data_IF_507752270770
#
_entry.id   IF_507752270770
#
_cell.length_a   1.000
_cell.length_b   1.000
_cell.length_c   1.000
_cell.angle_alpha   90.00
_cell.angle_beta   90.00
_cell.angle_gamma   90.00
#
_symmetry.space_group_name_H-M   'P 1'
#
loop_
_entity.id
_entity.type
_entity.pdbx_description
1 polymer ?
#
# COMPACT_ATOMS: atom_id res chain seq x y z
N UNK A 1 -1.63 21.95 -7.69
CA UNK A 1 -1.23 21.36 -7.14
C UNK A 1 0.59 21.57 -8.18
N UNK A 2 1.47 22.39 -7.04
CA UNK A 2 3.04 22.49 -7.54
C UNK A 2 3.82 20.98 -8.14
N UNK A 3 3.90 21.22 -9.20
CA UNK A 3 5.09 19.69 -9.70
C UNK A 3 4.97 18.52 -8.63
N UNK A 4 4.00 17.65 -9.22
CA UNK A 4 3.55 16.45 -9.01
C UNK A 4 4.34 15.57 -10.26
N UNK A 5 5.40 14.84 -9.31
CA UNK A 5 6.06 14.38 -10.41
C UNK A 5 5.61 12.81 -11.04
N UNK A 6 5.16 12.44 -11.95
CA UNK A 6 4.64 11.25 -12.49
C UNK A 6 3.07 11.40 -12.27
N UNK A 7 2.49 10.50 -12.72
CA UNK A 7 1.13 10.53 -12.79
C UNK A 7 0.41 9.66 -12.16
N UNK A 8 -0.26 10.17 -11.01
CA UNK A 8 -0.86 9.64 -9.80
C UNK A 8 -1.66 8.22 -10.34
N UNK A 9 -1.23 6.85 -9.32
CA UNK A 9 -1.29 5.85 -9.66
C UNK A 9 -2.53 5.19 -9.05
N UNK A 10 -2.71 5.65 -7.20
CA UNK A 10 -2.87 5.55 -6.52
C UNK A 10 -3.86 6.65 -5.56
N UNK A 11 -4.92 5.85 -4.96
CA UNK A 11 -5.37 7.03 -4.09
C UNK A 11 -6.65 5.96 -3.27
N UNK A 12 -6.75 6.89 -1.64
CA UNK A 12 -7.49 6.34 -0.90
C UNK A 12 -7.99 6.75 -0.07
N UNK A 13 -9.48 6.69 0.43
CA UNK A 13 -9.75 8.16 1.55
C UNK A 13 -10.25 7.67 2.68
N UNK A 14 -9.55 8.54 3.72
CA UNK A 14 -9.58 8.46 5.13
C UNK A 14 -10.69 8.86 5.57
N UNK A 15 -11.16 9.93 5.25
CA UNK A 15 -12.61 10.70 5.50
C UNK A 15 -13.21 11.13 4.66
N UNK A 16 -14.69 11.25 4.53
CA UNK A 16 -15.24 12.62 3.52
C UNK A 16 -13.86 13.79 3.13
N UNK A 17 -13.71 13.74 3.92
CA UNK A 17 -12.37 15.46 3.82
C UNK A 17 -10.94 15.09 3.85
N UNK A 18 -10.44 14.16 3.61
CA UNK A 18 -9.35 13.51 3.54
C UNK A 18 -8.93 12.42 3.21
N UNK A 19 -7.78 12.14 2.12
CA UNK A 19 -7.46 11.67 1.25
C UNK A 19 -5.84 11.52 1.20
N UNK A 20 -5.24 10.29 0.64
CA UNK A 20 -3.72 9.68 0.12
C UNK A 20 -4.28 9.97 -1.13
N UNK A 21 -2.55 9.95 -1.88
CA UNK A 21 -2.24 10.08 -3.32
C UNK A 21 -1.29 9.38 -3.47
N UNK A 22 -1.13 8.23 -4.31
CA UNK A 22 0.41 8.32 -5.05
C UNK A 22 0.76 7.75 -6.31
N UNK A 23 1.99 8.31 -6.44
CA UNK A 23 2.27 8.36 -8.01
C UNK A 23 3.25 7.33 -8.69
N UNK A 24 3.53 7.22 -10.22
CA UNK A 24 4.64 6.53 -10.68
C UNK A 24 5.64 7.54 -10.61
N UNK A 25 5.98 8.31 -9.48
CA UNK A 25 7.63 9.06 -9.29
C UNK A 25 7.79 8.97 -7.54
N UNK A 26 7.02 7.73 -7.40
CA UNK A 26 7.14 6.95 -5.86
C UNK A 26 7.01 8.66 -4.68
N UNK A 27 5.89 9.22 -4.91
CA UNK A 27 5.50 10.45 -4.19
C UNK A 27 4.31 9.47 -3.56
N UNK A 28 3.86 10.47 -2.13
CA UNK A 28 2.86 10.15 -1.62
C UNK A 28 2.16 11.87 -0.95
N UNK A 29 1.23 12.10 -1.45
CA UNK A 29 0.32 13.22 -0.90
C UNK A 29 -1.07 12.69 -0.16
N UNK A 30 -0.64 14.04 1.40
CA UNK A 30 -2.55 13.91 2.49
C UNK A 30 -2.62 15.39 1.66
N UNK A 31 -4.01 15.16 0.84
CA UNK A 31 -4.68 16.11 0.93
C UNK A 31 -5.61 16.24 1.80
N UNK A 32 -6.17 17.37 2.32
CA UNK A 32 -7.66 17.71 2.82
C UNK A 32 -8.53 18.70 2.12
N UNK A 33 -9.76 18.12 2.24
CA UNK A 33 -11.27 19.08 1.49
C UNK A 33 -11.33 20.31 2.05
N UNK A 34 -11.02 21.47 2.09
CA UNK A 34 -11.57 22.67 2.25
C UNK A 34 -12.25 23.20 1.34
N UNK A 35 -13.83 23.47 1.75
CA UNK A 35 -15.29 23.66 0.88
C UNK A 35 -15.21 22.92 -0.05
N UNK A 36 -15.33 23.10 -1.49
CA UNK A 36 -15.53 22.48 -2.30
C UNK A 36 -14.58 21.48 -3.29
N UNK A 37 -13.21 22.23 -2.65
CA UNK A 37 -12.11 21.94 -3.23
C UNK A 37 -10.72 21.21 -2.20
N UNK A 38 -10.09 20.09 -3.22
CA UNK A 38 -8.60 19.69 -2.15
C UNK A 38 -7.42 20.33 -2.61
N UNK A 39 -7.35 20.59 -1.01
CA UNK A 39 -5.90 21.32 -0.87
C UNK A 39 -4.96 20.39 -0.37
N UNK A 40 -4.07 20.58 -0.83
CA UNK A 40 -2.56 20.38 -0.03
C UNK A 40 -2.20 21.53 0.46
N UNK A 41 -1.86 21.29 1.93
CA UNK A 41 -0.46 22.42 2.56
C UNK A 41 0.85 21.96 2.59
N UNK A 42 1.84 22.63 2.75
CA UNK A 42 2.95 22.68 1.91
C UNK A 42 3.99 21.26 2.70
N UNK A 43 3.38 21.26 4.33
CA UNK A 43 3.53 20.05 5.17
C UNK A 43 2.51 19.09 4.57
N UNK A 44 1.87 18.89 3.87
CA UNK A 44 0.92 17.42 3.47
C UNK A 44 1.51 16.85 2.05
N UNK A 45 3.03 17.13 1.49
CA UNK A 45 3.81 16.67 0.48
C UNK A 45 4.52 15.58 1.36
N UNK A 46 4.65 14.60 0.89
CA UNK A 46 5.97 13.70 1.64
C UNK A 46 6.10 13.06 0.33
N UNK A 47 7.29 13.21 -0.20
CA UNK A 47 8.01 12.35 -1.02
C UNK A 47 8.42 10.99 -0.53
N UNK A 48 8.47 10.30 -0.93
CA UNK A 48 8.83 8.35 -0.28
C UNK A 48 10.34 8.89 -1.44
N UNK A 49 11.22 9.73 -1.27
CA UNK A 49 12.82 9.48 -1.47
C UNK A 49 13.24 9.41 0.07
N UNK A 50 12.76 9.60 1.51
CA UNK A 50 13.21 9.00 2.37
C UNK A 50 12.55 7.74 2.81
N UNK A 51 12.80 7.01 2.46
CA UNK A 51 14.34 6.34 2.86
C UNK A 51 15.08 5.81 0.97
N UNK A 52 14.25 5.51 0.24
CA UNK A 52 14.40 5.00 -1.20
C UNK A 52 14.89 6.04 -2.41
N UNK A 53 16.07 5.66 -2.91
CA UNK A 53 16.91 6.99 -3.66
C UNK A 53 17.44 5.89 -4.94
N UNK A 54 16.35 5.49 -5.49
CA UNK A 54 16.66 4.06 -6.86
C UNK A 54 16.54 5.34 -8.12
N UNK A 55 17.04 4.99 -9.40
CA UNK A 55 16.49 5.39 -10.66
C UNK A 55 16.15 3.85 -11.54
N UNK A 56 14.71 3.74 -11.68
CA UNK A 56 13.70 4.94 -11.49
C UNK A 56 13.32 5.00 -10.24
N UNK A 57 12.27 5.68 -10.07
CA UNK A 57 11.74 5.92 -8.51
C UNK A 57 10.52 4.57 -8.52
N UNK A 58 10.58 4.24 -7.60
CA UNK A 58 9.29 3.31 -7.46
C UNK A 58 8.13 3.82 -7.67
N UNK A 59 7.03 3.09 -8.11
CA UNK A 59 5.81 3.50 -8.03
C UNK A 59 4.99 3.04 -7.02
N UNK A 60 4.49 4.08 -5.87
CA UNK A 60 3.10 3.48 -5.23
C UNK A 60 2.11 3.35 -6.19
N UNK A 61 1.72 2.11 -6.25
CA UNK A 61 1.12 1.24 -6.53
C UNK A 61 -0.13 1.16 -5.97
N UNK A 62 -0.74 0.47 -4.76
CA UNK A 62 -1.58 1.29 -3.70
C UNK A 62 -1.26 1.49 -2.31
N UNK A 63 -1.87 2.13 -1.52
CA UNK A 63 -2.28 2.64 -0.82
C UNK A 63 -3.14 2.47 0.10
N UNK A 64 -3.13 2.40 1.60
CA UNK A 64 -4.36 2.25 2.77
C UNK A 64 -4.03 2.67 3.94
N UNK A 65 -5.13 3.58 4.07
CA UNK A 65 -4.68 4.25 5.81
C UNK A 65 -5.28 3.23 6.88
N UNK A 66 -4.59 2.76 7.88
CA UNK A 66 -4.73 1.85 9.01
C UNK A 66 -5.98 2.44 9.89
N UNK A 67 -5.63 3.91 9.99
CA UNK A 67 -6.44 4.69 11.27
C UNK A 67 -7.04 5.59 10.29
N UNK A 68 -8.50 6.33 10.72
CA UNK A 68 -9.30 7.23 10.31
C UNK A 68 -8.77 8.63 10.59
N UNK A 69 -7.59 9.29 11.64
CA UNK A 69 -7.37 10.02 11.71
C UNK A 69 -6.46 11.15 10.61
N UNK A 70 -5.35 10.07 10.10
CA UNK A 70 -5.15 10.22 8.62
C UNK A 70 -3.37 10.34 9.29
N UNK A 71 -3.30 9.72 10.43
CA UNK A 71 -1.74 10.02 10.70
C UNK A 71 -0.86 9.07 10.48
N UNK A 72 -1.24 7.87 9.77
CA UNK A 72 -0.99 6.95 9.62
C UNK A 72 -1.35 6.28 7.72
N UNK A 73 -0.14 5.31 6.95
CA UNK A 73 -0.61 4.82 5.95
C UNK A 73 0.48 4.02 5.75
N UNK A 74 -0.05 3.05 5.35
CA UNK A 74 0.79 2.01 4.67
C UNK A 74 0.37 2.28 2.67
N UNK A 75 2.13 2.53 2.50
CA UNK A 75 2.22 2.03 1.01
C UNK A 75 2.86 1.03 0.54
N UNK A 76 2.61 0.83 -1.05
CA UNK A 76 3.23 -0.40 -1.32
C UNK A 76 4.06 0.13 -2.61
N UNK A 77 5.21 -0.59 -3.47
CA UNK A 77 6.05 -0.44 -4.21
C UNK A 77 5.70 -1.39 -5.12
N UNK A 78 6.27 -1.23 -6.24
CA UNK A 78 6.44 -1.64 -7.87
C UNK A 78 7.79 -1.79 -8.20
N UNK A 79 8.33 -2.46 -8.04
CA UNK A 79 9.89 -2.71 -8.92
C UNK A 79 10.80 -3.12 -8.17
N UNK A 80 12.00 -3.36 -7.96
CA UNK A 80 13.26 -4.08 -7.68
C UNK A 80 14.44 -3.70 -6.65
N UNK A 81 15.01 -4.01 -5.84
CA UNK A 81 16.00 -3.72 -5.09
C UNK A 81 15.96 -2.72 -4.12
N UNK A 82 14.52 -2.63 -3.72
CA UNK A 82 14.17 -1.90 -2.33
C UNK A 82 13.39 -2.47 -1.55
N UNK A 83 12.96 -2.03 -0.56
CA UNK A 83 11.31 -2.51 0.03
C UNK A 83 10.09 -2.03 -0.33
N UNK A 84 9.51 -3.42 -0.45
CA UNK A 84 8.07 -3.04 -1.16
C UNK A 84 6.88 -2.45 -0.15
N UNK A 85 6.82 -2.69 0.85
CA UNK A 85 6.33 -2.20 2.28
C UNK A 85 6.32 -1.29 2.75
N UNK A 86 6.08 -0.07 3.20
CA UNK A 86 6.30 1.03 3.53
C UNK A 86 5.23 1.57 4.43
N UNK A 87 5.47 1.83 6.09
CA UNK A 87 4.67 2.40 6.98
C UNK A 87 4.95 4.00 7.34
N UNK A 88 3.94 5.04 6.56
CA UNK A 88 4.28 5.80 6.70
C UNK A 88 3.52 6.76 8.22
N UNK A 89 3.91 7.01 9.06
CA UNK A 89 3.41 8.22 9.97
C UNK A 89 3.62 9.86 9.74
N UNK A 90 2.23 10.64 10.07
CA UNK A 90 2.58 11.96 10.26
C UNK A 90 2.13 12.48 10.83
N UNK A 91 3.63 13.93 12.04
CA UNK A 91 2.97 14.61 12.72
C UNK A 91 2.46 15.44 12.62
N UNK A 92 1.46 16.37 13.30
CA UNK A 92 0.80 17.37 13.76
C UNK A 92 1.60 19.03 12.85
N UNK A 93 2.98 18.41 13.04
CA UNK A 93 3.76 20.01 12.11
C UNK A 93 4.05 19.56 10.38
N UNK A 94 3.53 18.34 10.08
CA UNK A 94 3.51 17.91 8.46
C UNK A 94 4.59 17.08 8.32
N UNK A 95 5.38 16.86 9.37
CA UNK A 95 6.52 15.93 8.99
C UNK A 95 6.08 14.36 8.82
N UNK A 96 6.48 14.00 7.66
CA UNK A 96 6.33 12.34 7.45
C UNK A 96 7.50 11.71 7.95
N UNK A 97 7.58 10.43 8.35
CA UNK A 97 8.46 9.26 8.66
C UNK A 97 8.27 8.12 8.28
N UNK A 98 9.01 7.59 6.96
CA UNK A 98 8.64 6.22 6.61
C UNK A 98 9.42 5.15 7.04
N UNK A 99 8.70 3.92 7.66
CA UNK A 99 9.26 2.52 7.94
C UNK A 99 9.02 1.96 6.79
N UNK A 100 10.32 0.90 6.23
CA UNK A 100 10.20 -0.45 5.98
C UNK A 100 9.16 -1.16 6.78
N UNK A 101 8.34 -1.68 6.25
CA UNK A 101 7.42 -3.05 6.79
C UNK A 101 7.21 -4.39 5.71
N UNK A 102 8.81 -4.31 4.79
CA UNK A 102 8.77 -5.58 4.45
C UNK A 102 9.68 -6.72 4.84
N UNK A 103 9.31 -6.75 6.46
CA UNK A 103 10.08 -7.69 7.09
C UNK A 103 11.74 -7.94 7.01
N UNK A 104 12.81 -8.99 7.21
CA UNK A 104 13.46 -8.88 7.43
C UNK A 104 14.21 -10.18 7.43
N UNK A 105 15.66 -11.33 7.03
CA UNK A 105 15.81 -12.37 7.09
C UNK A 105 14.61 -13.43 6.29
N UNK A 106 14.35 -14.30 6.63
CA UNK A 106 13.85 -15.68 6.06
C UNK A 106 12.34 -15.27 5.64
N UNK A 107 12.18 -14.53 6.98
CA UNK A 107 10.75 -14.26 6.75
C UNK A 107 10.23 -12.79 6.09
N UNK A 108 11.32 -12.26 5.38
CA UNK A 108 11.16 -10.91 4.74
C UNK A 108 10.56 -11.14 3.35
N UNK A 109 9.69 -10.33 3.14
CA UNK A 109 9.18 -10.58 1.51
C UNK A 109 9.89 -10.50 0.70
N UNK A 110 10.42 -11.32 -0.38
CA UNK A 110 10.64 -11.73 -1.36
C UNK A 110 10.88 -9.91 -2.14
N UNK A 111 11.84 -9.79 -3.39
CA UNK A 111 12.03 -8.89 -3.74
C UNK A 111 11.28 -8.64 -5.09
N UNK A 112 9.98 -8.73 -5.20
CA UNK A 112 8.88 -8.82 -6.25
C UNK A 112 8.39 -8.16 -6.41
N UNK A 113 7.92 -6.88 -7.26
CA UNK A 113 6.85 -5.76 -7.07
C UNK A 113 5.16 -6.47 -6.65
N UNK A 114 4.91 -4.99 -5.89
CA UNK A 114 3.54 -5.26 -5.56
C UNK A 114 2.54 -4.09 -6.36
N UNK A 115 1.49 -4.74 -6.33
CA UNK A 115 0.26 -4.24 -7.66
C UNK A 115 -0.41 -3.99 -6.19
N UNK A 116 -1.22 -4.46 -4.98
CA UNK A 116 -2.23 -4.61 -4.51
C UNK A 116 -2.07 -4.26 -3.10
N UNK A 117 -2.42 -3.81 -2.34
CA UNK A 117 -2.55 -3.40 -0.74
C UNK A 117 -4.15 -3.96 0.17
N UNK A 118 -4.11 -4.56 0.41
CA UNK A 118 -5.69 -4.86 1.79
C UNK A 118 -5.21 -5.17 3.04
N UNK A 119 -5.81 -4.17 4.31
CA UNK A 119 -5.86 -4.14 5.60
C UNK A 119 -6.81 -4.96 5.87
N UNK A 120 -7.21 -5.91 6.22
CA UNK A 120 -7.87 -6.92 7.50
C UNK A 120 -8.94 -5.60 7.99
N UNK A 121 -10.45 -5.52 8.03
CA UNK A 121 -10.85 -4.66 8.42
C UNK A 121 -11.22 -5.38 9.90
N UNK A 122 -10.88 -6.36 10.29
CA UNK A 122 -10.84 -7.18 11.68
C UNK A 122 -9.81 -7.47 12.52
N UNK A 123 -8.59 -6.77 11.94
CA UNK A 123 -7.37 -6.70 12.50
C UNK A 123 -6.28 -5.70 11.14
N UNK A 124 -5.63 -4.25 11.30
CA UNK A 124 -5.29 -3.81 11.17
C UNK A 124 -3.60 -4.23 10.99
N UNK A 125 -3.59 -5.36 11.66
CA UNK A 125 -1.77 -5.94 11.46
C UNK A 125 -1.63 -7.33 10.55
N UNK A 126 -3.04 -7.38 10.29
CA UNK A 126 -3.24 -8.07 8.93
C UNK A 126 -3.19 -7.74 7.62
N UNK A 127 -2.11 -7.92 6.75
CA UNK A 127 -1.96 -7.33 5.60
C UNK A 127 -2.07 -8.41 4.64
N UNK A 128 -2.57 -8.42 3.34
CA UNK A 128 -2.45 -9.31 2.15
C UNK A 128 -1.84 -7.81 1.18
N UNK A 129 -1.05 -8.48 0.81
CA UNK A 129 -0.22 -8.01 -0.87
C UNK A 129 -0.74 -9.00 -1.83
N UNK A 130 -1.06 -8.21 -3.30
CA UNK A 130 -1.17 -8.56 -4.38
C UNK A 130 0.64 -8.32 -5.10
N UNK A 131 1.26 -9.26 -5.56
CA UNK A 131 2.31 -9.77 -6.16
C UNK A 131 2.68 -9.53 -7.44
N UNK A 132 3.38 -9.81 -8.13
CA UNK A 132 3.68 -10.30 -9.72
C UNK A 132 3.98 -12.13 -9.49
N UNK A 133 3.88 -12.19 -8.18
CA UNK A 133 4.34 -14.02 -8.00
C UNK A 133 3.11 -14.27 -6.80
N UNK A 134 2.12 -14.12 -7.07
CA UNK A 134 0.37 -14.42 -6.09
C UNK A 134 0.26 -13.34 -5.37
N UNK A 135 -0.31 -14.09 -3.68
CA UNK A 135 -1.09 -13.13 -2.92
C UNK A 135 0.53 -13.74 -1.85
N UNK A 136 1.05 -12.55 -0.58
CA UNK A 136 1.35 -12.27 0.01
C UNK A 136 0.79 -12.21 1.25
N UNK A 137 0.91 -12.62 3.02
CA UNK A 137 -0.02 -12.06 3.87
C UNK A 137 0.67 -11.88 5.06
N UNK A 138 0.78 -11.08 6.17
CA UNK A 138 1.43 -11.08 7.22
C UNK A 138 0.50 -10.48 8.36
N UNK A 139 0.74 -11.57 9.31
CA UNK A 139 -0.29 -11.19 10.49
C UNK A 139 0.18 -10.00 11.44
N UNK A 140 1.33 -9.73 11.39
CA UNK A 140 2.04 -8.92 12.28
C UNK A 140 2.26 -7.49 11.97
N UNK A 141 1.75 -6.66 11.02
CA UNK A 141 1.98 -5.49 10.71
C UNK A 141 3.00 -5.50 9.36
N UNK A 142 3.49 -6.47 8.89
CA UNK A 142 4.38 -6.73 7.90
C UNK A 142 6.11 -7.05 8.74
N UNK A 143 5.77 -7.45 9.93
CA UNK A 143 6.94 -7.86 10.52
C UNK A 143 7.73 -9.23 9.77
N UNK A 144 6.48 -9.80 9.39
CA UNK A 144 6.91 -11.12 8.57
C UNK A 144 6.11 -11.24 8.13
N UNK A 145 6.36 -11.96 6.63
CA UNK A 145 5.56 -12.14 5.27
C UNK A 145 5.72 -13.49 4.61
N UNK A 146 4.38 -14.45 4.89
CA UNK A 146 4.34 -15.57 4.57
C UNK A 146 3.10 -15.53 3.05
N UNK A 147 3.82 -17.02 1.80
CA UNK A 147 3.42 -16.93 0.66
C UNK A 147 2.09 -17.77 0.96
N UNK A 148 0.56 -16.89 0.62
CA UNK A 148 -0.58 -17.41 0.38
C UNK A 148 -1.00 -17.81 -0.29
N UNK A 149 -1.05 -19.49 -0.19
CA UNK A 149 -0.88 -20.85 -1.49
C UNK A 149 -2.53 -21.67 -1.62
N UNK A 150 -3.48 -21.09 -0.77
CA UNK A 150 -4.70 -21.89 -0.56
C UNK A 150 -6.05 -21.53 -1.90
N UNK A 151 -5.23 -22.13 -3.09
CA UNK A 151 -6.12 -22.57 -3.86
C UNK A 151 -6.11 -21.24 -5.03
N UNK A 152 -5.11 -20.35 -4.24
CA UNK A 152 -5.02 -19.17 -5.40
C UNK A 152 -3.75 -19.24 -6.26
N UNK A 153 -3.64 -18.59 -7.71
CA UNK A 153 -2.60 -19.36 -8.65
C UNK A 153 -1.15 -18.29 -8.66
N UNK A 154 -0.31 -18.73 -8.42
CA UNK A 154 0.62 -18.49 -9.23
C UNK A 154 1.09 -17.49 -9.93
N UNK A 155 0.63 -16.02 -10.24
CA UNK A 155 0.27 -15.04 -11.23
C UNK A 155 0.43 -13.36 -10.71
N UNK A 156 0.84 -12.69 -11.76
CA UNK A 156 0.09 -11.22 -11.21
C UNK A 156 -0.78 -10.97 -10.43
N UNK A 157 -0.91 -10.66 -9.71
CA UNK A 157 -2.45 -10.53 -8.49
C UNK A 157 -2.30 -8.47 -8.93
N UNK A 158 -3.36 -8.20 -9.18
CA UNK A 158 -3.46 -6.41 -9.34
C UNK A 158 -4.42 -5.90 -8.24
N UNK A 159 -5.51 -6.98 -7.87
CA UNK A 159 -6.48 -6.13 -6.98
C UNK A 159 -6.75 -7.34 -5.91
N UNK A 160 -6.53 -6.87 -4.55
CA UNK A 160 -7.39 -7.81 -3.83
C UNK A 160 -8.88 -7.21 -2.95
N UNK A 161 -10.12 -7.67 -2.47
CA UNK A 161 -10.60 -7.71 -1.40
C UNK A 161 -11.26 -8.60 -0.78
N UNK A 162 -11.38 -8.08 0.90
CA UNK A 162 -12.15 -9.48 1.55
C UNK A 162 -13.08 -8.59 1.89
N UNK A 163 -14.11 -9.68 1.64
CA UNK A 163 -15.64 -9.71 1.69
C UNK A 163 -15.82 -10.08 3.50
N UNK A 164 -17.13 -9.70 3.88
CA UNK A 164 -17.29 -9.61 5.13
C UNK A 164 -17.71 -11.21 5.50
N UNK A 165 -17.58 -12.25 4.77
CA UNK A 165 -17.60 -13.20 5.36
C UNK A 165 -16.51 -13.81 4.84
N UNK A 166 -15.51 -13.67 5.24
CA UNK A 166 -13.41 -13.45 5.17
C UNK A 166 -13.32 -14.86 3.84
N UNK A 167 -13.76 -14.36 2.84
CA UNK A 167 -13.83 -14.83 1.44
C UNK A 167 -12.83 -14.13 0.70
N UNK A 168 -11.36 -13.95 0.33
CA UNK A 168 -10.43 -13.29 -0.37
C UNK A 168 -10.85 -13.33 -1.61
N UNK A 169 -11.06 -12.41 -2.38
CA UNK A 169 -10.94 -12.49 -4.00
C UNK A 169 -9.52 -11.65 -4.43
N UNK A 170 -9.01 -11.98 -5.64
CA UNK A 170 -8.06 -12.25 -5.65
C UNK A 170 -8.55 -11.91 -7.54
N UNK A 171 -7.66 -9.87 -8.15
CA UNK A 171 -8.52 -9.80 -9.53
C UNK A 171 -6.56 -11.08 -9.95
N UNK A 172 -6.28 -11.41 -11.10
CA UNK A 172 -5.19 -11.90 -12.00
C UNK A 172 -5.01 -11.16 -13.04
N UNK A 173 -3.87 -11.22 -13.41
CA UNK A 173 -3.33 -10.91 -14.62
C UNK A 173 -3.87 -11.81 -15.98
N UNK A 174 -4.97 -11.45 -16.33
CA UNK A 174 -5.24 -12.38 -17.84
C UNK A 174 -5.61 -14.01 -17.16
N UNK A 175 -6.37 -14.01 -16.10
CA UNK A 175 -7.35 -15.26 -15.53
C UNK A 175 -7.99 -15.42 -14.94
N UNK A 176 -8.92 -13.74 -14.94
CA UNK A 176 -9.98 -13.42 -14.12
C UNK A 176 -10.27 -13.77 -12.39
N UNK A 177 -11.10 -13.60 -11.84
CA UNK A 177 -11.21 -13.01 -10.73
C UNK A 177 -10.83 -14.69 -9.74
N UNK A 178 -10.26 -15.03 -8.78
CA UNK A 178 -10.04 -16.18 -7.81
C UNK A 178 -10.16 -16.06 -6.66
N UNK A 179 -10.56 -16.71 -5.58
CA UNK A 179 -11.21 -16.14 -4.14
C UNK A 179 -10.58 -17.88 -3.30
N UNK A 180 -10.28 -17.28 -2.23
CA UNK A 180 -9.64 -17.87 -1.29
C UNK A 180 -10.61 -17.96 -0.33
N UNK A 181 -10.96 -18.32 0.92
CA UNK A 181 -11.61 -18.42 2.19
C UNK A 181 -10.50 -18.38 3.22
N UNK A 182 -10.33 -17.39 4.02
CA UNK A 182 -9.45 -17.15 5.47
C UNK A 182 -10.04 -17.63 6.45
N UNK A 183 -8.78 -18.26 7.22
CA UNK A 183 -9.51 -18.67 8.59
C UNK A 183 -9.50 -17.55 9.00
N UNK A 184 -11.02 -17.96 10.32
CA UNK A 184 -11.21 -16.79 10.69
C UNK A 184 -9.96 -16.10 11.86
#
# INVERSE_FOLDING_TARGET
MPDVLGGVKSLTFVTSDLIFAGTTAGEVFRARRIGSSWQTQQTDRCVVTLPIQVDPMPWVTDLKAPVTDGSEVIAVLSGFGFPHVLHGTFAMDGTATWTSISGAGDDALPDIPVNALLIDPGDVRKLYIGTDFGVYWSADGGTSWNRLSNGLPNTGINELVLTPSRMLLAATDGRGVWSCQLSP
#
